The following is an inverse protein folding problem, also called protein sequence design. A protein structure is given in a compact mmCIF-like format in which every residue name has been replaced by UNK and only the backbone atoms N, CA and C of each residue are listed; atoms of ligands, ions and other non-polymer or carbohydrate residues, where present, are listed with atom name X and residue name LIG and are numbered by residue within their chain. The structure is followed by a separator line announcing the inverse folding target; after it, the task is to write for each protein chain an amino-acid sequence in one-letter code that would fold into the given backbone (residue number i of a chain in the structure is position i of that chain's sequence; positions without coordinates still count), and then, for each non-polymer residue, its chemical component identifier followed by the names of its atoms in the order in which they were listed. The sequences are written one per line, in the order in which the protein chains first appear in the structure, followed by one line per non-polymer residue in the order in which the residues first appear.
data_IF_267611765038
#
_entry.id   IF_267611765038
#
_cell.length_a   1.000
_cell.length_b   1.000
_cell.length_c   1.000
_cell.angle_alpha   90.00
_cell.angle_beta   90.00
_cell.angle_gamma   90.00
#
_symmetry.space_group_name_H-M   'P 1'
#
loop_
_entity.id
_entity.type
_entity.pdbx_description
1 polymer ?
#
# COMPACT_ATOMS: atom_id res chain seq x y z
N UNK A 1 -7.13 -17.81 -11.71
CA UNK A 1 -7.39 -16.34 -11.07
C UNK A 1 -6.56 -15.84 -11.84
N UNK A 2 -6.38 -14.80 -12.64
CA UNK A 2 -5.49 -13.84 -13.78
C UNK A 2 -4.88 -13.09 -12.72
N UNK A 3 -3.40 -13.60 -13.10
CA UNK A 3 -2.59 -12.57 -12.82
C UNK A 3 -2.40 -11.81 -14.25
N UNK A 4 -3.17 -10.27 -13.62
CA UNK A 4 -3.15 -9.50 -14.59
C UNK A 4 -1.76 -8.93 -14.57
N UNK A 5 -1.43 -8.50 -15.81
CA UNK A 5 -0.06 -8.50 -16.49
C UNK A 5 0.41 -6.66 -16.01
N UNK A 6 1.55 -6.88 -15.75
CA UNK A 6 2.49 -5.49 -15.12
C UNK A 6 1.63 -4.36 -16.15
N UNK A 7 1.21 -4.45 -17.62
CA UNK A 7 0.85 -3.54 -18.94
C UNK A 7 -0.70 -3.42 -18.35
N UNK A 8 -1.71 -3.98 -17.81
CA UNK A 8 -2.93 -3.69 -17.79
C UNK A 8 -2.62 -2.74 -16.25
N UNK A 9 -1.64 -3.17 -15.34
CA UNK A 9 -1.75 -2.20 -13.85
C UNK A 9 -1.25 -1.14 -14.79
N UNK A 10 -0.28 -1.10 -15.34
CA UNK A 10 0.37 0.42 -16.40
C UNK A 10 -0.69 1.24 -16.68
N UNK A 11 -2.06 0.74 -17.12
CA UNK A 11 -2.88 1.46 -18.27
C UNK A 11 -3.91 1.73 -16.67
N UNK A 12 -3.91 1.53 -15.40
CA UNK A 12 -4.59 2.20 -14.18
C UNK A 12 -4.13 3.24 -13.87
N UNK A 13 -5.59 4.22 -13.57
CA UNK A 13 -4.53 5.87 -12.99
C UNK A 13 -4.34 5.90 -11.75
N UNK A 14 -4.68 4.80 -10.83
CA UNK A 14 -4.00 4.85 -9.77
C UNK A 14 -3.96 3.93 -8.97
N UNK A 15 -3.10 3.69 -8.16
CA UNK A 15 -3.16 2.59 -7.16
C UNK A 15 -2.87 2.40 -5.61
N UNK A 16 -3.45 1.93 -4.53
CA UNK A 16 -2.96 2.08 -3.25
C UNK A 16 -1.87 1.14 -3.00
N UNK A 17 -1.26 1.35 -2.35
CA UNK A 17 0.04 0.95 -1.56
C UNK A 17 -0.63 0.58 0.06
N UNK A 18 -0.95 -1.27 0.33
CA UNK A 18 -1.39 -1.74 1.04
C UNK A 18 0.20 -1.85 2.26
N UNK A 19 -0.75 -1.06 3.85
CA UNK A 19 0.14 -1.62 4.88
C UNK A 19 0.06 -3.25 4.99
N UNK A 20 1.34 -3.67 5.57
CA UNK A 20 1.49 -5.55 6.17
C UNK A 20 0.43 -5.55 6.87
N UNK A 21 -0.36 -4.94 7.71
CA UNK A 21 -1.71 -5.08 8.37
C UNK A 21 -2.84 -5.08 7.61
N UNK A 22 -2.79 -4.63 6.87
CA UNK A 22 -4.24 -4.31 5.50
C UNK A 22 -5.25 -3.44 6.53
N UNK A 23 -4.99 -3.20 7.39
CA UNK A 23 -6.06 -2.44 8.39
C UNK A 23 -6.07 -1.01 8.46
N UNK A 24 -5.24 -0.35 7.38
CA UNK A 24 -5.05 0.73 7.39
C UNK A 24 -5.60 1.58 5.82
N UNK A 25 -5.73 2.73 5.50
CA UNK A 25 -6.22 3.61 4.05
C UNK A 25 -4.93 3.44 3.85
N UNK A 26 -4.36 2.58 2.33
CA UNK A 26 -3.39 2.19 1.17
C UNK A 26 -2.97 3.77 1.00
N UNK A 27 -1.45 4.20 0.89
CA UNK A 27 -0.83 5.33 0.59
C UNK A 27 -1.14 5.51 -0.76
N UNK A 28 -1.77 6.62 -1.41
CA UNK A 28 -2.44 6.47 -2.60
C UNK A 28 -0.56 6.70 -3.44
N UNK A 29 -0.64 5.97 -4.87
CA UNK A 29 0.38 6.08 -5.53
C UNK A 29 -0.15 6.28 -7.34
N UNK A 30 0.89 6.67 -8.20
CA UNK A 30 0.41 7.03 -9.58
C UNK A 30 1.46 6.13 -9.67
N UNK A 31 1.31 5.27 -10.97
CA UNK A 31 2.04 4.36 -11.70
C UNK A 31 2.00 4.53 -12.94
N UNK A 32 3.18 4.64 -13.72
CA UNK A 32 3.94 4.62 -14.84
C UNK A 32 4.45 3.51 -15.55
N UNK A 33 4.85 3.10 -16.54
CA UNK A 33 5.21 2.19 -17.25
C UNK A 33 6.80 3.13 -18.09
N UNK A 34 8.03 2.39 -17.85
CA UNK A 34 9.40 2.77 -18.59
C UNK A 34 9.89 1.78 -19.50
N UNK A 35 9.87 1.37 -20.40
CA UNK A 35 10.13 0.15 -21.52
C UNK A 35 8.96 -0.95 -20.66
N UNK A 36 9.91 -2.11 -20.33
CA UNK A 36 8.97 -3.33 -19.66
C UNK A 36 8.78 -3.39 -18.01
N UNK A 37 9.29 -1.93 -17.58
CA UNK A 37 9.07 -2.09 -16.08
C UNK A 37 8.11 -0.98 -15.73
N UNK A 38 7.56 -1.24 -14.58
CA UNK A 38 6.46 -0.81 -13.89
C UNK A 38 7.04 0.00 -12.90
N UNK A 39 6.55 1.28 -12.55
CA UNK A 39 7.36 2.50 -11.77
C UNK A 39 6.00 2.81 -10.80
N UNK A 40 6.13 3.03 -9.56
CA UNK A 40 5.18 3.36 -8.80
C UNK A 40 5.79 5.02 -8.16
N UNK A 41 5.23 5.86 -7.64
CA UNK A 41 5.70 7.02 -7.18
C UNK A 41 4.55 7.43 -6.20
N UNK A 42 4.17 8.52 -4.96
CA UNK A 42 3.72 8.74 -3.87
C UNK A 42 2.45 10.17 -5.06
N UNK A 43 1.50 9.51 -4.88
CA UNK A 43 0.52 10.59 -5.16
C UNK A 43 0.61 11.91 -4.83
N UNK A 44 0.02 12.85 -5.07
CA UNK A 44 0.33 14.54 -4.73
C UNK A 44 -1.01 14.88 -3.66
N UNK A 45 -0.19 15.08 -2.66
CA UNK A 45 -1.30 15.70 -1.32
C UNK A 45 -1.63 14.35 -0.68
N UNK A 46 -0.80 12.81 -0.85
CA UNK A 46 -1.11 11.53 0.05
C UNK A 46 0.09 11.51 1.18
N UNK A 47 -0.07 10.40 1.79
CA UNK A 47 0.77 9.89 2.53
C UNK A 47 2.03 9.38 1.91
N UNK A 48 3.08 9.47 2.49
CA UNK A 48 4.46 9.26 1.32
C UNK A 48 4.65 8.03 1.77
N UNK A 49 4.84 7.48 0.24
CA UNK A 49 5.24 5.86 0.61
C UNK A 49 6.71 5.73 1.24
N UNK A 50 6.25 4.83 2.09
CA UNK A 50 7.51 4.33 2.76
C UNK A 50 7.68 2.61 3.30
N UNK A 51 7.76 2.13 1.85
CA UNK A 51 7.80 0.62 1.99
C UNK A 51 9.39 0.65 2.40
N UNK A 52 9.78 -0.23 3.60
CA UNK A 52 10.98 -0.71 3.92
C UNK A 52 11.70 -1.44 2.54
N UNK A 53 11.28 -1.34 1.19
CA UNK A 53 12.06 -2.28 0.21
C UNK A 53 11.43 -3.84 0.49
N UNK A 54 11.50 -4.27 -0.47
CA UNK A 54 10.82 -6.10 0.01
C UNK A 54 9.37 -6.23 -0.76
N UNK A 55 8.41 -6.89 -0.08
CA UNK A 55 7.48 -7.75 -0.39
C UNK A 55 6.42 -6.42 0.29
N UNK A 56 5.47 -6.34 -1.48
CA UNK A 56 4.31 -5.26 -0.62
C UNK A 56 3.01 -5.48 -1.04
N UNK A 57 2.14 -5.04 -0.66
CA UNK A 57 0.85 -5.22 -1.64
C UNK A 57 -0.06 -4.21 -2.35
N UNK A 58 -0.36 -4.08 -3.41
CA UNK A 58 -1.11 -2.90 -4.35
C UNK A 58 -1.96 -3.32 -4.84
N UNK A 59 -3.31 -2.57 -3.92
CA UNK A 59 -4.60 -2.36 -5.14
C UNK A 59 -5.13 -1.10 -6.06
N UNK A 60 -5.28 -2.14 -7.26
CA UNK A 60 -5.42 -1.25 -8.14
C UNK A 60 -6.46 -2.10 -9.01
N UNK A 61 -7.74 -1.02 -9.44
CA UNK A 61 -8.89 -1.03 -9.66
C UNK A 61 -9.43 -2.31 -8.59
N UNK A 62 -9.92 -2.51 -7.52
CA UNK A 62 -10.27 -3.12 -6.56
C UNK A 62 -9.75 -4.52 -6.64
N UNK A 63 -8.37 -5.16 -7.53
CA UNK A 63 -7.85 -5.93 -7.18
C UNK A 63 -6.38 -5.89 -6.24
N UNK A 64 -6.43 -6.65 -5.33
CA UNK A 64 -5.12 -6.97 -4.67
C UNK A 64 -3.94 -7.63 -5.22
N UNK A 65 -3.01 -7.02 -5.79
CA UNK A 65 -1.75 -7.59 -6.21
C UNK A 65 -0.48 -8.07 -5.09
N UNK A 66 0.23 -9.06 -5.34
CA UNK A 66 1.20 -9.21 -4.69
C UNK A 66 2.49 -8.77 -5.38
N UNK A 67 3.41 -7.43 -4.93
CA UNK A 67 4.67 -7.12 -5.85
C UNK A 67 5.66 -7.49 -4.75
N UNK A 68 6.79 -6.91 -5.14
CA UNK A 68 8.06 -6.44 -4.57
C UNK A 68 8.36 -5.17 -5.13
N UNK A 69 9.03 -4.25 -4.56
CA UNK A 69 9.25 -3.12 -4.36
C UNK A 69 11.00 -2.62 -4.52
N UNK A 70 11.63 -2.14 -5.33
CA UNK A 70 13.13 -2.16 -5.71
C UNK A 70 13.22 -0.49 -5.36
N UNK A 71 14.12 -0.04 -4.76
CA UNK A 71 14.76 1.34 -5.26
C UNK A 71 15.10 1.62 -6.51
N UNK A 72 14.60 3.33 -6.88
CA UNK A 72 15.40 3.10 -8.03
C UNK A 72 16.52 4.25 -8.42
N UNK A 73 17.39 4.01 -9.04
CA UNK A 73 18.39 4.33 -9.11
C UNK A 73 18.33 6.24 -9.57
N UNK A 74 19.02 6.97 -9.13
CA UNK A 74 18.47 8.60 -9.22
C UNK A 74 18.28 9.18 -10.53
N UNK A 75 19.56 8.50 -11.63
CA UNK A 75 19.36 8.83 -12.67
C UNK A 75 18.34 8.37 -14.03
N UNK A 76 17.60 7.24 -13.50
CA UNK A 76 15.84 7.37 -14.22
C UNK A 76 15.12 8.24 -13.72
N UNK A 77 15.17 9.03 -12.81
CA UNK A 77 13.95 9.95 -12.41
C UNK A 77 13.79 10.53 -13.56
N UNK A 78 14.90 11.32 -13.97
CA UNK A 78 14.34 12.64 -15.44
C UNK A 78 13.04 11.71 -16.82
N UNK A 79 13.76 10.44 -16.86
CA UNK A 79 13.20 10.05 -17.55
C UNK A 79 11.64 9.05 -17.39
N UNK A 80 11.43 9.13 -15.77
CA UNK A 80 10.43 8.56 -15.28
C UNK A 80 9.01 10.22 -15.51
N UNK A 81 10.01 11.31 -14.89
CA UNK A 81 9.21 12.40 -14.64
C UNK A 81 8.75 12.95 -16.40
N UNK A 82 9.36 12.79 -17.37
CA UNK A 82 8.91 12.58 -18.71
C UNK A 82 7.59 11.63 -18.62
N UNK A 83 7.85 10.39 -18.41
CA UNK A 83 6.41 9.48 -18.35
C UNK A 83 5.24 9.75 -17.65
N UNK A 84 5.52 10.37 -16.49
CA UNK A 84 4.58 11.27 -15.90
C UNK A 84 4.28 12.17 -16.63
N UNK A 85 4.37 13.41 -17.36
CA UNK A 85 4.12 14.09 -18.54
C UNK A 85 3.12 13.58 -18.76
N UNK A 86 3.71 12.65 -19.69
CA UNK A 86 3.41 12.09 -20.76
C UNK A 86 1.76 11.88 -20.31
N UNK A 87 1.55 10.51 -19.38
CA UNK A 87 0.21 10.17 -19.64
C UNK A 87 -0.68 11.05 -18.38
N UNK A 88 0.01 11.86 -17.31
CA UNK A 88 -1.02 13.04 -16.22
C UNK A 88 -0.91 13.82 -16.52
N UNK A 89 -0.15 14.70 -17.85
CA UNK A 89 -0.05 16.45 -18.17
C UNK A 89 -0.64 16.44 -18.61
N UNK A 90 -1.66 15.73 -19.57
CA UNK A 90 -3.23 16.41 -20.18
C UNK A 90 -3.92 16.52 -18.96
N UNK A 91 -4.59 15.71 -18.16
CA UNK A 91 -5.52 15.42 -17.37
C UNK A 91 -5.49 16.63 -16.31
N UNK A 92 -4.62 16.40 -15.18
CA UNK A 92 -3.71 17.14 -14.05
C UNK A 92 -2.37 18.15 -14.45
N UNK A 93 -2.52 18.96 -14.92
CA UNK A 93 -1.09 19.41 -15.30
C UNK A 93 -0.11 19.80 -13.74
N UNK A 94 -1.23 20.35 -13.09
CA UNK A 94 -0.86 20.74 -11.46
C UNK A 94 -0.39 20.12 -10.90
N UNK A 95 -0.87 18.61 -10.98
CA UNK A 95 -1.21 17.68 -9.78
C UNK A 95 0.48 17.11 -10.27
N UNK A 96 0.75 16.79 -11.74
CA UNK A 96 1.41 16.37 -11.93
C UNK A 96 3.07 17.30 -11.95
N UNK A 97 3.10 18.65 -11.73
CA UNK A 97 4.27 19.56 -11.34
C UNK A 97 4.76 18.86 -9.70
N UNK A 98 4.01 18.62 -9.11
CA UNK A 98 3.74 18.34 -7.26
C UNK A 98 4.72 16.79 -7.48
N UNK A 99 3.89 15.75 -8.20
CA UNK A 99 4.64 14.23 -8.69
C UNK A 99 6.28 14.64 -9.47
N UNK A 100 6.47 15.22 -10.31
CA UNK A 100 8.37 15.23 -10.18
C UNK A 100 8.73 16.47 -9.83
N UNK A 101 8.79 16.57 -8.75
CA UNK A 101 9.17 17.34 -7.44
C UNK A 101 10.32 16.50 -7.35
N UNK A 102 11.86 16.71 -6.95
CA UNK A 102 12.47 15.81 -6.19
C UNK A 102 12.30 15.05 -4.81
N UNK A 103 11.21 15.90 -4.12
CA UNK A 103 10.90 15.53 -2.74
C UNK A 103 9.87 13.90 -3.43
N UNK A 104 9.28 14.01 -4.34
CA UNK A 104 8.11 12.99 -4.97
C UNK A 104 9.24 11.84 -5.58
N UNK A 105 9.99 12.41 -6.30
CA UNK A 105 11.35 11.73 -7.01
C UNK A 105 11.52 10.58 -5.82
N UNK A 106 11.94 10.65 -4.87
CA UNK A 106 12.63 10.11 -3.46
C UNK A 106 11.37 8.74 -2.82
N UNK A 107 10.14 9.19 -3.80
CA UNK A 107 9.02 8.05 -3.56
C UNK A 107 9.16 6.85 -4.36
N UNK A 108 9.80 6.88 -5.44
CA UNK A 108 9.37 6.10 -6.41
C UNK A 108 10.31 4.88 -5.86
N UNK A 109 9.53 3.66 -6.62
CA UNK A 109 10.37 2.61 -6.73
C UNK A 109 9.49 2.07 -7.83
N UNK A 110 10.46 0.64 -8.18
CA UNK A 110 10.13 -0.09 -9.43
C UNK A 110 8.93 -1.23 -8.65
N UNK A 111 8.53 -1.57 -9.65
CA UNK A 111 7.38 -2.65 -9.11
C UNK A 111 7.37 -3.96 -9.81
N UNK A 112 7.98 -5.14 -9.27
CA UNK A 112 7.67 -6.34 -10.09
C UNK A 112 6.50 -7.10 -9.59
N UNK A 113 5.64 -8.20 -10.26
CA UNK A 113 4.72 -8.73 -9.63
C UNK A 113 5.54 -9.86 -9.32
N UNK A 114 5.01 -10.47 -7.60
CA UNK A 114 5.15 -11.44 -7.26
C UNK A 114 4.22 -12.39 -7.34
N UNK A 115 4.42 -13.97 -7.14
CA UNK A 115 3.52 -15.14 -7.09
C UNK A 115 3.33 -15.14 -5.57
N UNK A 116 2.63 -15.35 -4.62
CA UNK A 116 2.15 -15.27 -3.18
C UNK A 116 2.46 -16.64 -3.00
N UNK A 117 3.07 -16.87 -1.59
CA UNK A 117 3.29 -17.92 -1.67
C UNK A 117 1.83 -18.98 -1.04
N UNK A 118 2.03 -20.11 -0.75
CA UNK A 118 0.69 -21.14 -0.08
C UNK A 118 0.34 -20.45 0.91
N UNK A 119 0.72 -20.31 2.00
CA UNK A 119 0.53 -19.79 3.18
C UNK A 119 0.42 -18.15 3.16
N UNK A 120 0.98 -17.52 2.43
CA UNK A 120 0.42 -16.25 2.40
C UNK A 120 -0.97 -16.03 1.51
N UNK A 121 -1.61 -16.93 0.90
CA UNK A 121 -3.32 -17.26 -0.41
C UNK A 121 -3.90 -17.55 1.23
N UNK A 122 -3.75 -18.33 2.13
CA UNK A 122 -4.60 -18.68 3.44
C UNK A 122 -4.32 -17.98 4.54
N UNK A 123 -3.47 -16.88 5.03
CA UNK A 123 -3.30 -16.26 6.31
C UNK A 123 -4.56 -15.75 6.15
N UNK A 124 -5.48 -14.65 5.30
CA UNK A 124 -7.00 -14.23 5.68
C UNK A 124 -7.53 -15.09 5.81
N UNK A 125 -7.74 -16.28 5.83
CA UNK A 125 -9.09 -17.17 6.05
C UNK A 125 -8.33 -17.39 7.62
N UNK A 126 -7.04 -17.85 8.09
CA UNK A 126 -6.57 -17.64 9.42
C UNK A 126 -6.89 -16.68 10.18
N UNK A 127 -7.07 -15.31 10.02
CA UNK A 127 -7.11 -14.05 10.42
C UNK A 127 -8.40 -13.90 10.95
N UNK A 128 -9.42 -15.15 10.01
CA UNK A 128 -10.79 -14.67 10.71
C UNK A 128 -11.13 -15.62 11.72
N UNK A 129 -9.97 -16.81 11.82
CA UNK A 129 -10.71 -17.58 12.98
C UNK A 129 -10.34 -16.90 14.43
N UNK A 130 -8.84 -16.14 14.02
CA UNK A 130 -8.41 -14.91 15.35
C UNK A 130 -9.12 -13.96 15.95
N UNK A 131 -9.97 -13.59 14.82
CA UNK A 131 -11.03 -12.25 15.43
C UNK A 131 -12.04 -12.63 15.74
N UNK A 132 -12.47 -14.16 15.57
CA UNK A 132 -13.30 -15.07 16.13
C UNK A 132 -13.13 -15.26 17.77
N UNK A 133 -11.86 -15.64 17.95
CA UNK A 133 -11.49 -16.47 18.63
C UNK A 133 -11.18 -14.87 19.53
N UNK A 134 -10.94 -13.41 19.28
CA UNK A 134 -10.72 -12.43 20.35
C UNK A 134 -11.85 -12.19 20.63
N UNK A 135 -13.33 -12.86 19.85
CA UNK A 135 -14.74 -12.22 20.44
C UNK A 135 -15.26 -13.40 21.08
N UNK A 136 -14.94 -14.53 21.21
CA UNK A 136 -15.59 -15.34 22.23
C UNK A 136 -14.42 -15.80 23.44
N UNK A 137 -13.68 -15.00 23.45
CA UNK A 137 -13.02 -15.39 24.96
C UNK A 137 -14.26 -15.07 25.99
N UNK A 138 -13.99 -15.96 27.02
CA UNK A 138 -15.27 -15.75 28.11
C UNK A 138 -14.07 -14.77 29.17
N UNK A 139 -14.45 -13.46 29.43
CA UNK A 139 -14.10 -12.53 30.37
C UNK A 139 -14.39 -13.30 31.59
N UNK A 140 -13.14 -14.03 31.71
CA UNK A 140 -13.32 -14.45 33.24
C UNK A 140 -13.35 -13.27 34.55
N UNK A 141 -14.60 -13.25 34.95
CA UNK A 141 -14.82 -12.77 36.02
C UNK A 141 -13.95 -12.11 36.78
N UNK A 142 -12.95 -11.56 37.12
CA UNK A 142 -12.34 -11.46 38.34
C UNK A 142 -13.84 -10.65 39.33
N UNK A 143 -13.78 -11.60 40.65
CA UNK A 143 -14.97 -11.91 41.77
C UNK A 143 -14.31 -10.24 42.21
N UNK A 144 -14.94 -9.81 42.53
CA UNK A 144 -14.88 -8.12 43.17
C UNK A 144 -15.35 -8.69 45.00
N UNK A 145 -14.25 -8.79 45.92
CA UNK A 145 -14.54 -9.09 47.14
C UNK A 145 -14.65 -7.76 47.39
N UNK A 146 -15.18 -7.39 48.52
CA UNK A 146 -15.69 -6.80 49.56
C UNK A 146 -15.32 -5.11 49.81
N UNK A 147 -16.18 -4.13 50.16
CA UNK A 147 -16.00 -3.50 51.26
C UNK A 147 -16.99 -1.98 51.30
N UNK A 148 -17.52 -1.47 52.15
CA UNK A 148 -18.67 -0.42 52.00
C UNK A 148 -18.18 0.33 53.20
N UNK A 149 -18.42 1.61 53.34
CA UNK A 149 -18.17 3.25 52.93
C UNK A 149 -17.34 3.89 53.77
N UNK A 150 -17.46 5.43 53.59
CA UNK A 150 -16.78 6.71 53.89
C UNK A 150 -17.30 6.80 55.65
N UNK A 151 -15.99 7.65 55.92
CA UNK A 151 -16.45 8.98 56.15
C UNK A 151 -15.56 10.16 56.16
N UNK A 152 -15.66 11.29 55.69
CA UNK A 152 -15.00 12.32 55.81
C UNK A 152 -13.80 12.72 56.92
N UNK A 153 -12.52 13.66 56.13
CA UNK A 153 -12.68 14.57 56.21
C UNK A 153 -11.82 15.35 55.04
#
# INVERSE_FOLDING_TARGET
MPTAALEDLASLPTAQLLTSDGAGPGSPAWLVSLGRDLYMRSAPGGERLRPGGGRARVRVADVVHHVTLAEVAPEVHGLLDDAYRAKYGHCTPDRVSAVVSDVAAATTFRVSTRRPSLWERTAPLLDRGQAWWDRVRPVRGEARAGEVPCPTC
#
